data_IF_209610525368
#
_entry.id   IF_209610525368
#
_cell.length_a   1.000
_cell.length_b   1.000
_cell.length_c   1.000
_cell.angle_alpha   90.00
_cell.angle_beta   90.00
_cell.angle_gamma   90.00
#
_symmetry.space_group_name_H-M   'P 1'
#
loop_
_entity.id
_entity.type
_entity.pdbx_description
1 polymer ?
#
# COMPACT_ATOMS: atom_id res chain seq x y z
N UNK A 1 -16.08 -26.23 14.62
CA UNK A 1 -17.08 -26.59 13.34
C UNK A 1 -16.52 -25.51 12.22
N UNK A 2 -15.59 -25.65 11.65
CA UNK A 2 -14.78 -25.07 10.87
C UNK A 2 -16.06 -24.06 9.71
N UNK A 3 -16.09 -22.95 10.00
CA UNK A 3 -16.60 -22.25 8.84
C UNK A 3 -15.72 -21.49 7.78
N UNK A 4 -15.22 -22.63 6.92
CA UNK A 4 -14.94 -22.11 5.67
C UNK A 4 -14.91 -20.74 4.94
N UNK A 5 -14.11 -20.26 4.79
CA UNK A 5 -13.97 -18.42 4.43
C UNK A 5 -13.91 -18.98 2.99
N UNK A 6 -15.38 -18.85 2.29
CA UNK A 6 -15.49 -18.79 1.00
C UNK A 6 -14.01 -17.87 0.62
N UNK A 7 -13.20 -18.15 -0.05
CA UNK A 7 -12.03 -17.30 -0.98
C UNK A 7 -12.49 -16.81 -1.99
N UNK A 8 -13.38 -15.85 -2.06
CA UNK A 8 -13.70 -15.06 -2.75
C UNK A 8 -12.48 -14.24 -3.42
N UNK A 9 -12.25 -14.84 -4.77
CA UNK A 9 -10.95 -13.80 -5.28
C UNK A 9 -11.83 -11.99 -5.34
N UNK A 10 -10.86 -11.33 -5.00
CA UNK A 10 -11.36 -10.13 -4.92
C UNK A 10 -10.90 -9.15 -6.19
N UNK A 11 -9.78 -9.81 -7.35
CA UNK A 11 -9.55 -9.27 -8.01
C UNK A 11 -9.51 -7.62 -8.07
N UNK A 12 -9.16 -6.77 -6.98
CA UNK A 12 -9.28 -5.27 -6.67
C UNK A 12 -7.97 -4.87 -7.66
N UNK A 13 -6.87 -5.51 -7.84
CA UNK A 13 -5.61 -4.96 -9.29
C UNK A 13 -6.15 -4.32 -10.00
N UNK A 14 -7.12 -5.91 -10.81
CA UNK A 14 -7.80 -5.32 -11.80
C UNK A 14 -8.62 -4.32 -12.27
N UNK A 15 -9.64 -4.20 -10.97
CA UNK A 15 -10.61 -3.18 -11.18
C UNK A 15 -9.71 -2.05 -10.81
N UNK A 16 -8.70 -1.98 -9.91
CA UNK A 16 -7.65 -0.52 -9.94
C UNK A 16 -7.60 0.12 -11.28
N UNK A 17 -6.33 -0.87 -11.53
CA UNK A 17 -6.02 -0.69 -13.32
C UNK A 17 -7.08 -0.39 -14.08
N UNK A 18 -8.22 -0.74 -14.68
CA UNK A 18 -9.27 -0.41 -15.45
C UNK A 18 -9.88 1.13 -14.92
N UNK A 19 -9.94 1.64 -13.25
CA UNK A 19 -9.94 2.76 -13.23
C UNK A 19 -8.90 3.68 -13.30
N UNK A 20 -7.79 3.21 -13.26
CA UNK A 20 -6.81 4.33 -13.50
C UNK A 20 -6.50 4.23 -15.10
N UNK A 21 -6.75 3.65 -16.20
CA UNK A 21 -6.91 3.71 -17.57
C UNK A 21 -8.01 4.98 -17.67
N UNK A 22 -9.12 5.08 -16.72
CA UNK A 22 -10.50 5.99 -17.38
C UNK A 22 -9.76 6.91 -16.61
N UNK A 23 -9.25 7.36 -15.53
CA UNK A 23 -8.74 8.41 -14.94
C UNK A 23 -7.67 8.99 -15.80
N UNK A 24 -6.59 8.50 -16.88
CA UNK A 24 -5.71 8.73 -17.66
C UNK A 24 -6.27 9.38 -19.12
N UNK A 25 -7.64 8.57 -19.21
CA UNK A 25 -8.03 9.08 -20.59
C UNK A 25 -8.86 10.04 -20.60
N UNK A 26 -9.59 10.57 -18.86
CA UNK A 26 -10.30 11.92 -18.57
C UNK A 26 -9.14 12.91 -18.68
N UNK A 27 -7.93 12.76 -17.87
CA UNK A 27 -6.95 13.74 -17.59
C UNK A 27 -6.34 14.75 -18.80
N UNK A 28 -6.66 15.94 -18.92
CA UNK A 28 -6.06 16.72 -20.25
C UNK A 28 -4.72 17.08 -20.09
N UNK A 29 -4.31 16.38 -21.60
CA UNK A 29 -2.80 16.24 -21.58
C UNK A 29 -1.49 17.01 -21.61
N UNK A 30 -1.48 18.10 -20.55
CA UNK A 30 -0.57 18.76 -20.14
C UNK A 30 -0.50 18.64 -18.74
N UNK A 31 -1.03 17.25 -18.40
CA UNK A 31 -0.97 16.81 -16.78
C UNK A 31 -0.09 15.49 -17.18
N UNK A 32 1.09 15.85 -17.89
CA UNK A 32 1.89 14.32 -18.20
C UNK A 32 2.79 13.42 -17.07
N UNK A 33 3.35 14.91 -16.03
CA UNK A 33 3.32 14.23 -14.75
C UNK A 33 2.97 13.55 -14.33
N UNK A 34 1.60 13.57 -14.01
CA UNK A 34 0.27 12.59 -13.06
C UNK A 34 -0.01 11.51 -14.23
N UNK A 35 -0.21 11.57 -15.09
CA UNK A 35 -0.60 10.39 -16.43
C UNK A 35 0.54 9.56 -16.22
N UNK A 36 1.54 9.85 -16.31
CA UNK A 36 2.57 9.26 -16.37
C UNK A 36 3.06 8.29 -14.40
N UNK A 37 2.77 9.03 -13.87
CA UNK A 37 3.04 8.55 -12.59
C UNK A 37 1.80 7.42 -11.87
N UNK A 38 0.50 7.72 -12.94
CA UNK A 38 -1.05 6.58 -12.89
C UNK A 38 -0.16 5.33 -13.61
N UNK A 39 0.43 5.86 -15.11
CA UNK A 39 0.70 4.23 -16.08
C UNK A 39 1.29 3.77 -15.36
N UNK A 40 2.58 3.94 -14.36
CA UNK A 40 3.67 3.70 -13.89
C UNK A 40 3.25 2.76 -12.75
N UNK A 41 2.26 3.34 -12.11
CA UNK A 41 1.98 2.94 -10.55
C UNK A 41 0.70 1.45 -11.30
N UNK A 42 0.18 1.64 -12.52
CA UNK A 42 -0.82 0.87 -13.09
C UNK A 42 0.01 -0.33 -13.71
N UNK A 43 1.10 -0.23 -14.42
CA UNK A 43 2.04 -1.19 -14.58
C UNK A 43 2.83 -2.03 -13.52
N UNK A 44 3.40 -1.53 -12.02
CA UNK A 44 3.80 -1.68 -11.33
C UNK A 44 2.58 -2.50 -10.59
N UNK A 45 1.22 -2.26 -9.92
CA UNK A 45 0.08 -3.06 -10.34
C UNK A 45 0.06 -3.99 -11.06
N UNK A 46 -0.30 -4.06 -12.27
CA UNK A 46 0.24 -5.43 -13.13
C UNK A 46 1.53 -6.47 -12.83
N UNK A 47 2.63 -5.88 -12.56
CA UNK A 47 3.58 -7.02 -12.49
C UNK A 47 4.04 -7.61 -11.07
N UNK A 48 3.06 -6.85 -10.23
CA UNK A 48 3.53 -7.25 -8.66
C UNK A 48 2.57 -8.57 -8.37
N UNK A 49 3.22 -9.65 -7.44
CA UNK A 49 2.96 -10.62 -6.89
C UNK A 49 1.52 -10.32 -5.80
N UNK A 50 0.17 -10.99 -5.85
CA UNK A 50 -1.07 -10.64 -5.25
C UNK A 50 -1.10 -11.56 -4.00
N UNK A 51 -1.51 -10.68 -3.05
CA UNK A 51 -2.40 -11.79 -1.84
C UNK A 51 -2.89 -11.12 -1.29
N UNK A 52 -4.12 -11.60 -0.94
CA UNK A 52 -5.28 -11.47 0.11
C UNK A 52 -4.87 -11.77 1.05
N UNK A 53 -5.68 -10.50 1.87
CA UNK A 53 -5.69 -10.84 3.76
C UNK A 53 -7.09 -10.48 3.97
N UNK A 54 -7.16 -11.17 5.20
CA UNK A 54 -8.42 -11.22 5.82
C UNK A 54 -8.72 -9.58 5.83
N UNK A 55 -10.24 -9.34 6.16
CA UNK A 55 -10.72 -8.04 6.03
C UNK A 55 -9.91 -7.48 7.56
N UNK A 56 -9.48 -6.05 6.79
CA UNK A 56 -9.12 -5.15 7.83
C UNK A 56 -7.30 -5.11 7.85
N UNK A 57 -7.23 -6.71 7.37
CA UNK A 57 -5.44 -6.86 7.42
C UNK A 57 -5.38 -7.60 8.15
N UNK A 58 -5.99 -8.10 9.40
CA UNK A 58 -6.06 -8.26 10.62
C UNK A 58 -4.92 -10.06 10.39
N UNK A 59 -4.00 -9.61 10.52
CA UNK A 59 -3.07 -10.90 10.69
C UNK A 59 -2.22 -11.05 12.13
N UNK A 60 -2.08 -10.58 12.80
CA UNK A 60 -1.02 -10.93 14.04
C UNK A 60 -2.46 -10.22 15.39
N UNK A 61 -2.36 -11.10 16.33
CA UNK A 61 -3.13 -10.25 17.59
C UNK A 61 -1.93 -9.36 18.06
N UNK A 62 -2.50 -8.36 18.25
CA UNK A 62 -1.38 -7.37 18.69
C UNK A 62 -0.82 -7.39 19.70
N UNK A 63 -0.86 -8.47 21.11
CA UNK A 63 -1.00 -8.34 22.32
C UNK A 63 0.15 -9.53 21.85
N UNK A 64 0.53 -10.12 20.56
CA UNK A 64 1.57 -11.62 20.49
C UNK A 64 2.88 -11.05 19.85
N UNK A 65 2.84 -9.75 19.36
CA UNK A 65 3.04 -9.50 18.36
C UNK A 65 4.79 -9.56 19.34
N UNK A 66 5.64 -10.67 18.98
CA UNK A 66 7.34 -10.71 19.64
C UNK A 66 7.98 -10.00 18.55
N UNK A 67 9.24 -9.25 19.08
CA UNK A 67 10.29 -8.93 18.23
C UNK A 67 10.98 -9.91 16.94
N UNK A 68 10.70 -11.45 17.39
CA UNK A 68 10.81 -12.03 16.40
C UNK A 68 10.02 -12.49 14.89
N UNK A 69 8.63 -11.66 15.14
CA UNK A 69 8.06 -11.30 14.23
C UNK A 69 7.70 -10.24 14.07
N UNK A 70 8.64 -9.13 13.66
CA UNK A 70 9.16 -7.30 13.19
C UNK A 70 10.45 -7.94 12.21
N UNK A 71 11.29 -8.83 13.08
CA UNK A 71 12.27 -9.45 12.25
C UNK A 71 12.08 -10.00 11.16
N UNK A 72 11.02 -10.66 10.84
CA UNK A 72 10.59 -11.66 9.62
C UNK A 72 9.64 -10.92 8.62
N UNK A 73 9.49 -9.81 9.00
CA UNK A 73 8.94 -8.32 8.16
C UNK A 73 9.30 -7.89 6.97
N UNK A 74 9.74 -9.05 5.96
CA UNK A 74 10.56 -8.84 4.56
C UNK A 74 9.24 -8.88 3.69
N UNK A 75 9.52 -8.17 2.23
CA UNK A 75 8.27 -8.38 1.66
C UNK A 75 8.23 -9.76 1.32
N UNK A 76 7.53 -10.69 1.00
CA UNK A 76 7.55 -11.96 0.43
C UNK A 76 8.18 -11.70 -1.00
N UNK A 77 8.14 -10.65 -2.15
CA UNK A 77 8.61 -10.72 -3.11
C UNK A 77 8.75 -9.06 -3.19
N UNK A 78 9.94 -8.62 -4.16
CA UNK A 78 10.32 -7.14 -4.34
C UNK A 78 9.71 -6.27 -4.67
N UNK A 79 8.19 -6.83 -5.49
CA UNK A 79 7.18 -6.12 -5.96
C UNK A 79 5.71 -6.76 -5.25
N UNK A 80 4.87 -6.70 -4.73
CA UNK A 80 3.55 -7.07 -3.50
C UNK A 80 2.94 -6.22 -3.59
N UNK A 81 1.23 -6.45 -3.99
CA UNK A 81 0.07 -5.92 -3.68
C UNK A 81 -0.96 -6.93 -2.87
N UNK A 82 -0.99 -5.88 -1.28
CA UNK A 82 -1.91 -6.81 -0.90
C UNK A 82 -3.46 -6.00 -0.73
N UNK A 83 -4.24 -7.00 -0.89
CA UNK A 83 -5.44 -7.18 -1.30
C UNK A 83 -6.18 -7.11 0.18
N UNK A 84 -7.23 -6.35 0.73
CA UNK A 84 -7.90 -6.64 1.58
C UNK A 84 -9.18 -5.72 1.72
N UNK A 85 -10.33 -6.72 2.17
CA UNK A 85 -11.92 -6.16 2.57
C UNK A 85 -11.29 -5.04 3.33
N UNK A 86 -12.20 -4.19 3.47
CA UNK A 86 -12.40 -3.13 5.11
C UNK A 86 -13.49 -2.44 5.72
N UNK A 87 -14.36 -3.67 5.81
CA UNK A 87 -15.50 -3.81 6.88
C UNK A 87 -15.35 -3.44 7.98
N UNK A 88 -15.39 -2.31 8.64
CA UNK A 88 -15.77 -2.16 9.99
C UNK A 88 -17.36 -1.98 10.58
N UNK A 89 -17.84 -3.25 11.57
CA UNK A 89 -19.13 -2.92 11.99
C UNK A 89 -19.06 -1.95 12.67
N UNK A 90 -18.19 -1.11 13.45
CA UNK A 90 -19.08 -0.36 14.43
C UNK A 90 -17.61 1.26 13.91
N UNK A 91 -17.78 1.59 12.72
CA UNK A 91 -17.52 2.95 11.83
C UNK A 91 -18.38 3.88 12.66
N UNK A 92 -18.40 4.94 13.64
CA UNK A 92 -19.22 5.64 13.59
C UNK A 92 -18.96 6.74 12.77
N UNK A 93 -20.20 7.11 11.95
CA UNK A 93 -20.03 8.19 11.18
C UNK A 93 -19.32 9.22 11.42
N UNK A 94 -17.93 8.98 10.63
CA UNK A 94 -17.02 10.46 10.68
C UNK A 94 -17.30 11.80 10.16
N UNK A 95 -19.03 11.85 9.47
CA UNK A 95 -19.78 13.27 9.40
C UNK A 95 -18.78 13.44 7.81
N UNK A 96 -17.70 14.77 7.53
CA UNK A 96 -17.66 15.31 6.38
C UNK A 96 -16.19 14.19 5.87
N UNK A 97 -15.62 13.44 6.60
CA UNK A 97 -14.79 12.59 6.17
C UNK A 97 -15.27 10.91 5.50
N UNK A 98 -17.03 10.68 5.68
CA UNK A 98 -17.44 9.79 4.95
C UNK A 98 -17.33 9.61 3.55
N UNK A 99 -16.63 10.78 2.94
CA UNK A 99 -16.28 11.32 1.37
C UNK A 99 -15.36 9.54 0.99
N UNK A 100 -14.40 9.61 2.56
CA UNK A 100 -13.41 8.89 2.48
C UNK A 100 -13.50 7.17 2.74
N UNK A 101 -14.93 6.82 2.96
CA UNK A 101 -15.07 5.66 3.44
C UNK A 101 -14.86 4.60 2.28
N UNK A 102 -13.67 3.50 2.75
CA UNK A 102 -13.14 2.81 1.81
C UNK A 102 -13.46 1.05 2.51
N UNK A 103 -14.42 0.52 1.79
CA UNK A 103 -14.73 -0.95 1.89
C UNK A 103 -13.55 -1.90 0.95
N UNK A 104 -12.85 -1.25 0.53
CA UNK A 104 -11.58 -2.19 -0.28
C UNK A 104 -9.97 -1.60 -0.40
N UNK A 105 -9.28 -1.84 -0.02
CA UNK A 105 -8.22 -1.47 -0.24
C UNK A 105 -7.26 -2.41 -0.47
N UNK A 106 -5.84 -1.84 -1.39
CA UNK A 106 -4.57 -2.67 -1.85
C UNK A 106 -3.70 -1.61 -1.01
N UNK A 107 -2.66 -2.46 -0.72
CA UNK A 107 -1.36 -2.03 -0.33
C UNK A 107 -0.43 -2.44 -1.60
N UNK A 108 -0.08 -1.25 -2.40
CA UNK A 108 1.29 -1.76 -3.34
C UNK A 108 2.28 -1.45 -2.81
N UNK A 109 3.43 -2.41 -2.67
CA UNK A 109 4.21 -2.49 -1.69
C UNK A 109 5.68 -2.87 -2.39
N UNK A 110 6.97 -1.88 -2.87
CA UNK A 110 7.62 -2.64 -3.59
C UNK A 110 9.44 -2.02 -2.41
N UNK A 111 10.23 -2.83 -2.59
CA UNK A 111 11.70 -2.80 -2.29
C UNK A 111 12.57 -1.95 -2.86
N UNK A 112 13.08 -0.94 -2.73
CA UNK A 112 13.90 -0.23 -3.75
C UNK A 112 14.93 -0.68 -4.91
N UNK A 113 15.10 -1.83 -4.59
CA UNK A 113 15.79 -2.08 -5.72
C UNK A 113 14.51 -2.70 -7.30
N UNK A 114 13.35 -2.39 -6.60
CA UNK A 114 12.13 -2.35 -7.88
C UNK A 114 11.55 -1.58 -8.04
N UNK A 115 11.98 -0.25 -7.84
CA UNK A 115 11.59 0.93 -8.17
C UNK A 115 11.64 1.06 -9.76
N UNK A 116 10.70 1.41 -10.39
CA UNK A 116 10.85 1.97 -11.45
C UNK A 116 11.79 2.78 -11.90
N UNK A 117 12.47 2.99 -13.23
CA UNK A 117 13.47 4.17 -13.32
C UNK A 117 12.95 5.60 -13.14
N UNK A 118 11.63 5.46 -13.50
CA UNK A 118 10.79 6.83 -14.11
C UNK A 118 10.56 7.37 -12.04
N UNK A 119 10.73 6.62 -11.38
CA UNK A 119 10.38 6.47 -9.77
C UNK A 119 11.76 6.82 -9.29
N UNK A 120 12.83 6.92 -9.79
CA UNK A 120 14.21 6.44 -9.18
C UNK A 120 14.36 7.21 -8.05
N UNK A 121 14.00 9.00 -8.42
CA UNK A 121 13.83 10.04 -7.52
C UNK A 121 13.44 9.59 -6.03
N UNK A 122 12.38 9.28 -5.93
CA UNK A 122 11.53 7.89 -4.99
C UNK A 122 12.85 7.57 -3.56
N UNK A 123 13.93 7.22 -4.64
CA UNK A 123 14.97 6.19 -3.68
C UNK A 123 16.23 7.01 -2.84
N UNK A 124 15.78 8.79 -2.95
CA UNK A 124 16.72 9.36 -2.30
C UNK A 124 15.96 8.83 -0.24
N UNK A 125 15.07 8.52 -0.36
CA UNK A 125 14.95 7.80 1.14
C UNK A 125 16.30 7.33 1.52
N UNK A 126 16.72 6.27 0.70
CA UNK A 126 18.53 5.57 0.79
C UNK A 126 19.38 6.67 1.46
N UNK A 127 19.34 7.52 1.69
CA UNK A 127 20.54 8.41 1.77
C UNK A 127 20.51 8.50 3.03
N UNK A 128 19.09 8.08 3.48
CA UNK A 128 18.69 8.99 5.06
C UNK A 128 19.09 7.34 5.77
N UNK A 129 18.31 5.87 4.71
CA UNK A 129 18.30 4.76 5.30
C UNK A 129 19.00 3.67 4.09
N UNK A 130 20.44 3.94 4.38
CA UNK A 130 20.99 3.03 3.65
C UNK A 130 20.51 1.13 3.68
N UNK A 131 20.23 0.76 4.43
CA UNK A 131 19.84 -0.65 4.83
C UNK A 131 18.48 -0.92 3.86
N UNK A 132 17.89 0.15 3.37
CA UNK A 132 17.14 -0.01 2.43
C UNK A 132 15.45 0.13 3.65
N UNK A 133 14.29 -0.08 2.57
CA UNK A 133 13.44 -0.38 3.44
C UNK A 133 12.33 -1.11 2.59
N UNK A 134 10.68 -0.57 2.64
CA UNK A 134 9.82 -1.04 1.62
C UNK A 134 9.08 0.48 1.37
N UNK A 135 8.45 0.86 0.48
CA UNK A 135 7.82 1.58 -0.28
C UNK A 135 6.69 1.04 0.26
N UNK A 136 4.96 1.90 0.12
CA UNK A 136 4.01 1.58 0.41
C UNK A 136 3.53 2.25 -0.13
N UNK A 137 2.43 1.97 -1.08
CA UNK A 137 1.80 3.05 -1.65
C UNK A 137 -0.01 2.50 -1.01
N UNK A 138 -0.74 3.66 -0.82
CA UNK A 138 -2.38 2.62 -0.49
C UNK A 138 -3.04 2.93 -2.06
N UNK A 139 -3.90 2.46 -2.25
CA UNK A 139 -4.92 2.66 -2.99
C UNK A 139 -6.21 2.45 -2.74
N UNK A 140 -7.25 2.96 -2.93
CA UNK A 140 -8.20 3.03 -2.07
C UNK A 140 -9.91 3.03 -2.97
N UNK A 141 -10.18 2.30 -2.33
CA UNK A 141 -11.52 2.19 -3.03
C UNK A 141 -12.71 3.19 -2.22
N UNK A 142 -13.01 4.07 -3.05
CA UNK A 142 -13.76 5.76 -2.75
C UNK A 142 -15.52 4.60 -2.56
N UNK A 143 -15.85 4.10 -1.43
CA UNK A 143 -17.29 4.22 -1.51
C UNK A 143 -18.33 5.17 -2.18
N UNK A 144 -18.69 6.36 -2.10
CA UNK A 144 -19.58 7.12 -2.04
C UNK A 144 -19.15 7.59 -3.56
N UNK A 145 -18.12 7.93 -4.50
CA UNK A 145 -18.05 7.98 -6.03
C UNK A 145 -17.59 7.06 -7.03
N UNK A 146 -17.48 5.69 -5.93
CA UNK A 146 -17.34 3.97 -6.62
C UNK A 146 -16.05 4.08 -8.09
N UNK A 147 -15.04 4.99 -7.20
CA UNK A 147 -13.79 4.65 -7.94
C UNK A 147 -12.38 4.26 -7.23
N UNK A 148 -11.69 3.89 -7.94
CA UNK A 148 -10.20 4.01 -7.36
C UNK A 148 -9.23 4.92 -6.99
N UNK A 149 -8.84 5.59 -6.35
CA UNK A 149 -8.09 6.23 -6.19
C UNK A 149 -6.78 6.22 -5.27
N UNK A 150 -5.51 6.42 -5.94
CA UNK A 150 -4.44 5.91 -5.28
C UNK A 150 -3.86 7.56 -4.66
N UNK A 151 -3.60 7.06 -3.47
CA UNK A 151 -3.69 7.87 -2.43
C UNK A 151 -2.66 8.99 -2.43
N UNK A 152 -2.67 10.09 -1.95
CA UNK A 152 -1.36 11.04 -1.64
C UNK A 152 -0.36 10.83 -0.72
N UNK A 153 0.82 10.13 -0.70
CA UNK A 153 1.63 9.99 0.04
C UNK A 153 2.13 8.31 0.04
N UNK A 154 3.22 8.24 0.02
CA UNK A 154 3.70 7.02 0.06
C UNK A 154 4.65 6.54 1.55
N UNK A 155 4.35 5.87 2.67
CA UNK A 155 4.89 5.49 3.39
C UNK A 155 6.44 4.47 3.48
N UNK A 156 7.84 5.24 3.86
CA UNK A 156 8.64 3.98 3.90
C UNK A 156 9.06 3.70 4.91
N UNK A 157 8.66 2.27 5.19
CA UNK A 157 9.66 1.58 6.54
C UNK A 157 10.64 0.93 6.47
N UNK A 158 11.57 1.36 6.83
CA UNK A 158 12.96 1.05 7.25
C UNK A 158 13.13 -0.11 7.75
N UNK A 159 14.24 -1.00 7.07
CA UNK A 159 14.45 -2.12 8.01
C UNK A 159 15.33 -2.36 9.28
N UNK A 160 15.21 -2.87 10.27
CA UNK A 160 16.03 -3.28 11.64
C UNK A 160 17.20 -2.01 12.14
N UNK A 161 18.11 -2.01 10.98
CA UNK A 161 19.48 -1.62 11.41
C UNK A 161 19.18 0.29 11.43
N UNK A 162 18.07 0.47 11.05
CA UNK A 162 17.64 1.97 10.89
C UNK A 162 16.86 2.27 12.07
N UNK A 163 15.73 1.44 12.35
CA UNK A 163 15.07 1.76 13.78
C UNK A 163 15.43 1.74 15.09
N UNK A 164 16.68 0.98 15.29
CA UNK A 164 17.38 0.90 16.30
C UNK A 164 18.35 2.18 16.36
N UNK A 165 19.30 2.62 15.22
CA UNK A 165 19.94 4.20 15.29
C UNK A 165 19.04 5.06 15.63
N UNK A 166 17.47 5.00 15.12
CA UNK A 166 16.90 6.39 15.24
C UNK A 166 16.00 6.53 16.48
N UNK A 167 16.12 5.06 17.45
CA UNK A 167 15.63 5.46 18.77
C UNK A 167 16.69 5.71 19.59
N UNK A 168 18.04 5.54 19.31
CA UNK A 168 19.22 5.81 20.31
C UNK A 168 19.66 7.26 19.97
N UNK A 169 19.49 7.83 18.89
CA UNK A 169 19.72 9.23 18.33
C UNK A 169 18.67 9.99 19.42
N UNK A 170 17.37 9.94 19.99
CA UNK A 170 16.18 10.40 20.97
C UNK A 170 16.68 10.37 22.18
N UNK A 171 17.40 8.91 22.82
CA UNK A 171 17.74 8.78 24.05
C UNK A 171 19.54 9.68 24.17
N UNK A 172 19.74 10.20 23.55
CA UNK A 172 21.12 10.94 23.53
C UNK A 172 20.91 12.37 23.33
N UNK A 173 19.35 13.06 23.47
CA UNK A 173 19.32 14.41 23.35
C UNK A 173 18.15 14.65 24.43
#
# INVERSE_FOLDING_TARGET
>A
METGENFTALNYSAHAIESMKEVVQRLPPHFVQSINAIRIVSDMLRRSVKFILPNCAELLDPLHVSQAHIDLLKLPFPLVAFEAPWQKTDAKDAGYLDHYKSTRRIALCWEPGATPPQLAHLNVILDRFPQGGVFILPISWLDVIETWNVGIGGLSFPTRTAWQQSIRLKSAL
#
